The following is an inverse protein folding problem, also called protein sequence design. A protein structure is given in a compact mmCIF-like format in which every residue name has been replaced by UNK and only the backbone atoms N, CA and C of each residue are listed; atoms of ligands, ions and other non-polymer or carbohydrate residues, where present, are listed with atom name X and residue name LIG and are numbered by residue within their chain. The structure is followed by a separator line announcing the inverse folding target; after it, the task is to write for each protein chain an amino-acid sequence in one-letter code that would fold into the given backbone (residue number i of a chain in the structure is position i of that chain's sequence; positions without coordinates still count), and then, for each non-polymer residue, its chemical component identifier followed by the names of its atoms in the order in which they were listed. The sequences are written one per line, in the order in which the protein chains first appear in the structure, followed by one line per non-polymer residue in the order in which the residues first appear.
data_IF_616163987645
#
_entry.id   IF_616163987645
#
_cell.length_a   1.000
_cell.length_b   1.000
_cell.length_c   1.000
_cell.angle_alpha   90.00
_cell.angle_beta   90.00
_cell.angle_gamma   90.00
#
_symmetry.space_group_name_H-M   'P 1'
#
loop_
_entity.id
_entity.type
_entity.pdbx_description
1 polymer ?
#
# COMPACT_ATOMS: atom_id res chain seq x y z
N UNK A 1 31.88 -56.49 55.36
CA UNK A 1 33.11 -57.80 54.51
C UNK A 1 32.35 -57.79 53.23
N UNK A 2 32.50 -56.61 52.62
CA UNK A 2 32.16 -56.58 51.07
C UNK A 2 32.53 -55.59 50.19
N UNK A 3 33.63 -54.67 50.95
CA UNK A 3 34.67 -53.78 49.83
C UNK A 3 36.02 -53.66 49.78
N UNK A 4 36.34 -55.13 50.73
CA UNK A 4 38.33 -55.52 50.74
C UNK A 4 38.24 -56.82 48.70
N UNK A 5 37.10 -57.43 48.16
CA UNK A 5 37.24 -58.13 47.38
C UNK A 5 37.35 -57.42 45.89
N UNK A 6 36.50 -56.12 45.73
CA UNK A 6 36.71 -55.56 44.21
C UNK A 6 38.02 -54.98 44.43
N UNK A 7 38.74 -54.32 45.14
CA UNK A 7 40.13 -53.89 44.92
C UNK A 7 41.43 -54.64 44.40
N UNK A 8 40.89 -56.36 44.75
CA UNK A 8 42.48 -56.66 44.42
C UNK A 8 42.28 -57.31 43.03
N UNK A 9 40.41 -57.34 42.48
CA UNK A 9 40.60 -57.45 40.98
C UNK A 9 40.61 -56.36 40.05
N UNK A 10 40.78 -55.08 40.68
CA UNK A 10 41.20 -54.03 39.83
C UNK A 10 42.89 -54.14 39.55
N UNK A 11 43.40 -54.32 40.14
CA UNK A 11 44.92 -54.35 40.30
C UNK A 11 45.92 -55.52 39.35
N UNK A 12 45.14 -56.65 39.08
CA UNK A 12 45.48 -57.57 38.34
C UNK A 12 44.70 -57.03 36.80
N UNK A 13 44.40 -56.39 36.40
CA UNK A 13 43.89 -55.70 34.64
C UNK A 13 44.60 -54.80 34.92
N UNK A 14 45.35 -54.19 35.42
CA UNK A 14 46.12 -53.02 35.23
C UNK A 14 47.95 -53.42 35.17
N UNK A 15 47.99 -54.47 35.65
CA UNK A 15 49.42 -54.90 35.59
C UNK A 15 49.85 -56.01 34.04
N UNK A 16 48.24 -56.04 33.72
CA UNK A 16 48.68 -56.78 31.74
C UNK A 16 48.75 -55.87 30.49
N UNK A 17 48.41 -54.38 30.62
CA UNK A 17 49.25 -53.64 29.99
C UNK A 17 50.57 -53.06 29.89
N UNK A 18 51.57 -54.00 30.41
CA UNK A 18 52.81 -53.16 30.68
C UNK A 18 54.01 -54.16 29.63
N UNK A 19 53.67 -55.01 29.21
CA UNK A 19 54.44 -55.73 28.39
C UNK A 19 53.87 -55.93 27.28
N UNK A 20 53.21 -55.15 26.50
CA UNK A 20 52.84 -55.28 24.99
C UNK A 20 54.34 -54.44 24.29
N UNK A 21 55.07 -54.26 24.75
CA UNK A 21 56.52 -53.78 23.58
C UNK A 21 56.02 -53.96 22.23
N UNK A 22 55.41 -53.19 21.22
CA UNK A 22 55.58 -53.46 19.98
C UNK A 22 56.89 -53.43 19.63
N UNK A 23 57.93 -54.41 19.42
CA UNK A 23 59.20 -54.09 19.32
C UNK A 23 59.33 -54.19 17.73
N UNK A 24 59.41 -53.71 16.95
CA UNK A 24 59.08 -53.09 15.31
C UNK A 24 58.80 -51.88 15.03
N UNK A 25 59.42 -50.97 15.38
CA UNK A 25 59.37 -50.35 13.96
C UNK A 25 60.43 -50.65 12.82
N UNK A 26 59.76 -51.31 11.76
CA UNK A 26 60.23 -51.39 10.75
C UNK A 26 61.37 -50.52 10.29
N UNK A 27 61.80 -49.59 9.46
CA UNK A 27 62.60 -48.52 8.70
C UNK A 27 61.47 -48.67 8.14
N UNK A 28 61.08 -47.05 8.45
CA UNK A 28 60.05 -46.57 7.67
C UNK A 28 59.87 -46.45 5.85
N UNK A 29 61.21 -46.47 5.60
CA UNK A 29 61.40 -46.28 4.19
C UNK A 29 62.44 -47.16 3.66
N UNK A 30 62.95 -47.58 2.45
CA UNK A 30 63.82 -48.21 1.83
C UNK A 30 64.67 -46.99 0.75
N UNK A 31 64.13 -46.08 0.00
CA UNK A 31 64.26 -45.11 -0.61
C UNK A 31 62.99 -44.05 -0.69
N UNK A 32 63.21 -43.13 -1.51
CA UNK A 32 62.28 -41.91 -1.28
C UNK A 32 61.02 -42.30 -1.97
N UNK A 33 61.07 -43.31 -2.97
CA UNK A 33 59.71 -43.50 -3.03
C UNK A 33 58.59 -44.45 -2.06
N UNK A 34 59.35 -44.66 -0.85
CA UNK A 34 58.33 -44.77 0.27
C UNK A 34 57.82 -43.66 1.21
N UNK A 35 58.47 -42.60 0.77
CA UNK A 35 57.75 -41.57 1.55
C UNK A 35 57.03 -40.49 0.76
N UNK A 36 56.40 -39.69 1.86
CA UNK A 36 55.20 -38.56 1.13
C UNK A 36 56.62 -37.58 -0.12
N UNK A 37 55.57 -36.76 -1.21
CA UNK A 37 56.66 -36.33 -2.50
C UNK A 37 57.22 -35.15 -1.42
N UNK A 38 57.18 -34.55 -0.35
CA UNK A 38 57.57 -33.60 0.08
C UNK A 38 58.72 -34.10 1.33
N UNK A 39 59.10 -35.73 1.71
CA UNK A 39 59.79 -36.05 2.36
C UNK A 39 60.90 -37.20 1.69
N UNK A 40 62.25 -37.62 1.92
CA UNK A 40 63.35 -38.32 1.84
C UNK A 40 63.63 -39.27 2.87
N UNK A 41 64.07 -40.06 2.62
CA UNK A 41 64.31 -41.66 3.31
C UNK A 41 65.65 -41.26 3.84
N UNK A 42 65.86 -40.78 5.07
CA UNK A 42 67.34 -41.19 5.98
C UNK A 42 67.76 -42.55 5.79
N UNK A 43 68.05 -43.12 4.82
CA UNK A 43 68.73 -44.49 4.85
C UNK A 43 69.53 -44.90 6.14
N UNK A 44 70.11 -44.24 6.94
CA UNK A 44 70.75 -44.63 7.74
C UNK A 44 69.67 -44.87 9.36
N UNK A 45 68.75 -44.11 9.74
CA UNK A 45 68.01 -44.08 10.56
C UNK A 45 66.58 -45.26 9.49
N UNK A 46 66.47 -44.95 8.49
CA UNK A 46 65.37 -45.56 8.31
C UNK A 46 64.21 -45.15 7.86
N UNK A 47 63.99 -43.58 8.30
CA UNK A 47 62.64 -42.60 8.14
C UNK A 47 62.56 -41.81 7.47
N UNK A 48 61.63 -41.62 6.98
CA UNK A 48 61.08 -40.29 6.12
C UNK A 48 61.41 -39.06 6.86
N UNK A 49 62.31 -38.13 6.40
CA UNK A 49 62.27 -36.94 6.76
C UNK A 49 61.96 -36.19 6.14
N UNK A 50 61.71 -34.86 6.17
CA UNK A 50 61.35 -33.92 5.10
C UNK A 50 62.70 -33.70 4.25
N UNK A 51 61.92 -33.26 3.13
CA UNK A 51 63.21 -32.86 1.84
C UNK A 51 63.84 -31.47 2.02
N UNK A 52 65.06 -31.34 1.70
CA UNK A 52 65.72 -29.09 1.91
C UNK A 52 64.32 -28.91 1.59
N UNK A 53 64.22 -27.80 2.20
CA UNK A 53 63.22 -26.88 1.85
C UNK A 53 61.50 -27.00 2.80
N UNK A 54 61.55 -28.13 3.06
CA UNK A 54 60.25 -28.78 3.33
C UNK A 54 60.23 -28.91 5.19
N UNK A 55 59.26 -28.80 5.91
CA UNK A 55 59.55 -28.77 7.33
C UNK A 55 58.33 -29.75 8.45
N UNK A 56 58.51 -30.06 9.25
CA UNK A 56 57.08 -30.48 9.85
C UNK A 56 57.62 -29.94 11.39
N UNK A 57 58.38 -29.47 11.71
CA UNK A 57 58.32 -28.20 13.01
C UNK A 57 58.85 -27.40 12.51
N UNK A 58 58.48 -26.36 13.48
CA UNK A 58 58.37 -24.87 13.75
C UNK A 58 60.24 -24.52 13.46
N UNK A 59 60.92 -25.50 14.17
CA UNK A 59 62.32 -25.23 14.40
C UNK A 59 63.08 -25.63 13.39
N UNK A 60 62.59 -26.38 12.37
CA UNK A 60 63.15 -26.36 10.67
C UNK A 60 63.51 -25.16 10.36
N UNK A 61 62.16 -24.40 10.46
CA UNK A 61 62.01 -23.17 9.71
C UNK A 61 63.11 -22.00 9.99
N UNK A 62 63.95 -22.22 11.01
CA UNK A 62 64.91 -20.81 11.35
C UNK A 62 64.93 -20.75 13.05
N UNK A 63 65.89 -20.48 13.19
CA UNK A 63 66.20 -19.93 14.83
C UNK A 63 65.67 -18.59 15.26
N UNK A 64 65.06 -18.20 14.45
CA UNK A 64 64.68 -16.58 15.09
C UNK A 64 63.20 -16.69 15.02
N UNK A 65 62.40 -17.70 15.29
CA UNK A 65 61.36 -17.86 15.56
C UNK A 65 60.39 -17.35 14.69
N UNK A 66 60.56 -16.69 13.66
CA UNK A 66 59.94 -15.50 12.78
C UNK A 66 59.27 -16.59 11.56
N UNK A 67 59.33 -17.90 11.54
CA UNK A 67 58.75 -18.90 10.60
C UNK A 67 57.92 -20.19 11.15
N UNK A 68 56.96 -20.46 10.83
CA UNK A 68 56.19 -21.80 11.09
C UNK A 68 55.73 -23.00 10.14
N UNK A 69 55.67 -23.93 10.42
CA UNK A 69 55.89 -25.28 9.49
C UNK A 69 54.49 -24.84 8.74
N UNK A 70 54.14 -24.81 8.17
CA UNK A 70 52.60 -25.17 7.56
C UNK A 70 52.14 -26.42 7.41
N UNK A 71 51.19 -26.71 8.20
CA UNK A 71 50.76 -28.46 8.21
C UNK A 71 50.45 -28.73 6.68
N UNK A 72 50.08 -28.26 6.00
CA UNK A 72 49.11 -28.76 4.86
C UNK A 72 50.01 -28.75 3.60
N UNK A 73 50.89 -27.45 4.15
CA UNK A 73 52.27 -27.44 2.20
C UNK A 73 53.21 -28.05 2.77
N UNK A 74 53.66 -28.17 4.27
CA UNK A 74 54.95 -28.59 4.65
C UNK A 74 56.22 -27.61 3.92
N UNK A 75 55.59 -26.54 3.95
CA UNK A 75 56.40 -25.09 3.33
C UNK A 75 56.91 -24.66 4.58
N UNK A 76 57.84 -23.74 5.04
CA UNK A 76 58.42 -22.88 6.31
C UNK A 76 57.11 -20.74 5.58
N UNK A 77 56.46 -20.71 6.50
CA UNK A 77 55.65 -19.57 6.14
C UNK A 77 56.32 -18.64 7.55
N UNK A 78 56.07 -17.38 6.96
CA UNK A 78 56.41 -16.36 7.99
C UNK A 78 55.07 -16.08 9.10
N UNK A 79 55.11 -16.01 10.23
CA UNK A 79 53.92 -15.47 10.90
C UNK A 79 53.91 -14.21 11.00
N UNK A 80 52.81 -13.73 11.09
CA UNK A 80 52.54 -12.15 11.61
C UNK A 80 53.41 -12.02 12.74
N UNK A 81 53.56 -10.98 12.72
CA UNK A 81 53.61 -9.79 11.50
C UNK A 81 55.38 -9.52 10.10
N UNK A 82 55.83 -10.81 10.50
CA UNK A 82 57.07 -10.80 9.79
C UNK A 82 57.04 -11.13 8.47
N UNK A 83 58.46 -10.63 7.83
CA UNK A 83 58.19 -10.97 6.26
C UNK A 83 59.85 -11.06 5.63
N UNK A 84 60.03 -11.32 4.82
CA UNK A 84 61.34 -10.72 3.32
C UNK A 84 60.82 -9.95 2.38
N UNK A 85 59.57 -10.00 2.07
CA UNK A 85 58.86 -9.69 0.80
C UNK A 85 57.60 -9.54 1.09
N UNK A 86 57.15 -8.79 -0.05
CA UNK A 86 55.55 -8.75 0.25
C UNK A 86 54.58 -9.85 0.07
N UNK A 87 55.23 -10.96 -0.83
CA UNK A 87 54.28 -12.39 -0.85
C UNK A 87 54.09 -12.65 0.86
N UNK A 88 55.00 -12.33 1.36
CA UNK A 88 54.79 -13.18 2.80
C UNK A 88 53.77 -12.12 3.31
N UNK A 89 53.45 -11.36 3.36
CA UNK A 89 52.42 -10.26 3.67
C UNK A 89 50.60 -10.67 2.85
N UNK A 90 50.00 -10.12 4.08
CA UNK A 90 48.35 -10.12 3.41
C UNK A 90 48.66 -9.15 2.34
N UNK A 91 47.70 -9.14 1.37
CA UNK A 91 47.49 -8.63 0.29
C UNK A 91 47.31 -6.88 0.56
N UNK A 92 46.31 -6.61 1.53
CA UNK A 92 46.53 -5.30 1.77
C UNK A 92 47.77 -4.49 2.92
N UNK A 93 48.81 -5.48 3.02
CA UNK A 93 50.09 -5.20 3.75
C UNK A 93 51.64 -4.79 2.55
N UNK A 94 52.41 -4.34 3.02
CA UNK A 94 53.63 -4.42 1.92
C UNK A 94 54.81 -4.77 2.93
N UNK A 95 56.13 -5.39 2.88
CA UNK A 95 56.64 -6.12 3.95
C UNK A 95 57.96 -4.61 4.00
N UNK A 96 58.32 -4.31 5.17
CA UNK A 96 59.02 -3.22 5.18
C UNK A 96 60.16 -4.09 5.49
N UNK A 97 61.43 -4.69 4.39
CA UNK A 97 62.61 -5.27 3.99
C UNK A 97 63.79 -4.79 5.73
N UNK A 98 63.38 -3.54 5.68
CA UNK A 98 64.24 -2.86 6.92
C UNK A 98 64.21 -3.29 8.48
N UNK A 99 62.75 -3.63 8.36
CA UNK A 99 62.16 -4.33 10.03
C UNK A 99 62.01 -5.90 9.85
N UNK A 100 62.05 -6.43 8.41
CA UNK A 100 61.45 -7.37 8.64
C UNK A 100 59.72 -7.67 8.80
N UNK A 101 59.11 -6.92 8.49
CA UNK A 101 58.05 -6.49 9.16
C UNK A 101 56.64 -6.54 8.36
N UNK A 102 55.78 -7.14 8.53
CA UNK A 102 54.19 -6.61 7.46
C UNK A 102 53.84 -5.22 7.90
N UNK A 103 53.93 -3.95 7.31
CA UNK A 103 53.06 -2.98 7.69
C UNK A 103 51.93 -2.57 6.69
N UNK A 104 51.13 -1.89 7.15
CA UNK A 104 49.76 -1.52 6.43
C UNK A 104 50.46 -0.56 5.20
N UNK A 105 49.66 -0.98 3.53
CA UNK A 105 50.05 -1.03 2.05
C UNK A 105 49.63 0.61 2.29
N UNK A 106 49.76 1.78 1.64
CA UNK A 106 49.54 3.21 1.28
C UNK A 106 47.65 2.37 0.59
N UNK A 107 46.90 3.55 1.22
CA UNK A 107 45.57 3.29 0.79
C UNK A 107 44.89 2.24 1.70
N UNK A 108 45.45 1.50 2.54
CA UNK A 108 44.93 0.14 3.01
C UNK A 108 44.54 0.96 4.68
N UNK A 109 44.12 0.51 5.33
CA UNK A 109 44.02 0.28 6.98
C UNK A 109 44.09 -0.79 7.59
N UNK A 110 44.51 -0.84 8.89
CA UNK A 110 44.70 -2.23 9.58
C UNK A 110 43.38 -1.79 10.79
N UNK A 111 43.51 -0.53 11.12
CA UNK A 111 42.06 0.10 12.31
C UNK A 111 41.78 1.75 11.72
N UNK A 112 40.73 2.04 12.28
CA UNK A 112 40.32 3.62 11.88
C UNK A 112 41.35 4.43 12.38
N UNK A 113 42.29 4.26 13.09
CA UNK A 113 43.46 5.47 13.33
C UNK A 113 44.21 5.82 11.88
N UNK A 114 44.08 5.04 11.16
CA UNK A 114 44.72 4.63 9.61
C UNK A 114 43.88 5.78 8.86
N UNK A 115 42.79 5.70 8.90
CA UNK A 115 41.77 6.67 7.98
C UNK A 115 41.70 8.39 8.50
N UNK A 116 42.45 8.79 7.41
CA UNK A 116 42.81 10.61 7.54
C UNK A 116 41.74 11.31 8.13
N UNK A 117 40.02 10.97 7.88
CA UNK A 117 38.84 11.57 8.55
C UNK A 117 38.64 11.02 9.93
N UNK A 118 38.19 11.86 10.34
CA UNK A 118 37.71 11.25 11.94
C UNK A 118 35.93 10.30 11.39
N UNK A 119 35.20 10.97 10.34
CA UNK A 119 34.46 10.55 9.75
C UNK A 119 34.17 8.74 9.08
N UNK A 120 35.51 8.47 8.82
CA UNK A 120 35.89 7.31 8.21
C UNK A 120 35.89 6.12 9.37
N UNK A 121 36.13 5.03 8.82
CA UNK A 121 36.17 4.05 9.48
C UNK A 121 36.91 2.96 8.71
N UNK A 122 37.56 1.90 9.20
CA UNK A 122 38.50 1.23 8.45
C UNK A 122 37.67 -0.52 8.58
N UNK A 123 37.07 -0.52 6.85
CA UNK A 123 36.58 -2.26 7.15
C UNK A 123 37.38 -3.12 7.19
N UNK A 124 37.12 -4.10 7.99
CA UNK A 124 38.16 -5.42 8.22
C UNK A 124 37.78 -6.54 7.03
N UNK A 125 36.81 -6.69 6.05
CA UNK A 125 36.86 -7.20 5.19
C UNK A 125 38.11 -6.57 3.65
N UNK A 126 37.82 -5.55 3.46
CA UNK A 126 38.59 -4.94 2.49
C UNK A 126 39.79 -4.38 3.04
N UNK A 127 39.68 -4.29 3.87
CA UNK A 127 40.88 -3.03 4.84
C UNK A 127 41.24 -1.37 3.48
N UNK A 128 40.05 -1.07 3.83
CA UNK A 128 39.68 0.10 3.05
C UNK A 128 39.01 1.10 4.42
N UNK A 129 39.46 2.62 4.37
CA UNK A 129 38.90 3.63 4.50
C UNK A 129 37.28 3.57 4.18
N UNK A 130 36.11 3.04 4.77
CA UNK A 130 34.68 3.40 4.35
C UNK A 130 34.11 4.65 4.98
N UNK A 131 33.19 5.42 4.87
CA UNK A 131 32.71 6.66 5.56
C UNK A 131 31.22 6.01 6.38
N UNK A 132 31.77 6.43 7.41
CA UNK A 132 30.76 5.83 8.55
C UNK A 132 29.17 6.25 8.24
N UNK A 133 28.38 5.26 8.37
CA UNK A 133 26.82 5.70 8.25
C UNK A 133 26.37 7.29 8.48
N UNK A 134 25.93 7.79 7.98
CA UNK A 134 24.93 9.15 7.05
C UNK A 134 26.36 10.12 6.10
N UNK A 135 27.60 9.47 6.15
CA UNK A 135 28.34 9.97 5.24
C UNK A 135 28.80 9.73 4.25
N UNK A 136 29.63 10.18 3.14
CA UNK A 136 29.94 9.69 2.12
C UNK A 136 31.14 10.14 1.26
N UNK A 137 32.36 9.53 0.54
CA UNK A 137 33.37 9.56 -0.53
C UNK A 137 32.69 10.16 -1.57
N UNK A 138 31.23 9.23 -2.33
CA UNK A 138 30.87 9.91 -3.49
C UNK A 138 29.57 9.42 -3.19
N UNK A 139 29.04 9.73 -4.18
CA UNK A 139 27.23 9.38 -4.53
C UNK A 139 26.95 8.42 -3.65
N UNK A 140 27.47 7.07 -5.05
CA UNK A 140 27.01 5.75 -4.36
C UNK A 140 26.57 5.31 -2.94
N UNK A 141 27.50 5.89 -2.15
CA UNK A 141 27.84 5.84 -0.73
C UNK A 141 26.41 6.03 0.21
N UNK A 142 25.91 7.14 -0.12
CA UNK A 142 24.22 7.27 0.11
C UNK A 142 23.07 6.30 -0.41
N UNK A 143 22.10 6.24 0.29
CA UNK A 143 21.47 5.23 -0.20
C UNK A 143 20.23 5.71 -0.65
N UNK A 144 19.44 5.22 -1.97
CA UNK A 144 18.89 5.34 -3.13
C UNK A 144 17.74 6.34 -2.64
N UNK A 145 17.11 6.70 -1.27
CA UNK A 145 16.31 7.67 -1.16
C UNK A 145 16.88 8.71 -0.74
N UNK A 146 18.21 8.89 -0.32
CA UNK A 146 18.88 9.85 -0.01
C UNK A 146 19.35 10.89 -1.18
N UNK A 147 19.90 12.31 -0.69
CA UNK A 147 21.00 13.18 -1.61
C UNK A 147 21.81 13.22 -0.70
N UNK A 148 23.51 14.01 -1.76
CA UNK A 148 24.88 13.69 -0.76
C UNK A 148 25.11 15.52 -0.88
N UNK A 149 24.93 16.05 0.31
CA UNK A 149 25.39 17.82 0.22
C UNK A 149 27.37 17.59 0.14
N UNK A 150 27.87 17.53 -0.85
CA UNK A 150 29.07 17.68 -1.22
C UNK A 150 30.14 18.87 -0.07
N UNK A 151 29.29 19.70 0.59
CA UNK A 151 30.39 20.49 1.28
C UNK A 151 30.60 20.20 2.62
N UNK A 152 29.58 19.13 3.14
CA UNK A 152 29.04 18.59 4.40
C UNK A 152 29.63 17.03 4.05
N UNK A 153 29.80 16.82 3.33
CA UNK A 153 30.38 15.20 3.55
C UNK A 153 29.26 14.09 3.74
N UNK A 154 27.62 14.78 4.05
CA UNK A 154 26.29 13.79 4.50
C UNK A 154 25.64 13.61 3.71
N UNK A 155 25.03 12.68 3.87
CA UNK A 155 23.83 12.21 3.45
C UNK A 155 22.87 12.96 4.01
N UNK A 156 21.45 13.34 3.39
CA UNK A 156 20.68 13.94 3.61
C UNK A 156 19.25 13.15 2.64
N UNK A 157 18.13 12.90 3.72
CA UNK A 157 16.69 12.43 3.09
C UNK A 157 16.31 13.53 1.61
N UNK A 158 15.97 13.04 0.60
CA UNK A 158 15.22 13.42 -0.74
C UNK A 158 14.20 13.79 -0.17
N UNK A 159 13.07 14.26 -0.78
CA UNK A 159 11.68 15.58 -0.71
C UNK A 159 10.94 13.89 -0.90
N UNK A 160 9.96 14.13 0.21
CA UNK A 160 9.35 12.85 0.41
C UNK A 160 9.89 11.73 1.09
N UNK A 161 11.27 11.80 1.15
CA UNK A 161 11.78 10.57 1.86
C UNK A 161 12.28 11.11 3.51
N UNK A 162 12.45 10.18 4.34
CA UNK A 162 12.61 10.74 5.65
C UNK A 162 13.61 9.65 6.09
N UNK A 163 14.87 9.80 6.90
CA UNK A 163 15.46 8.98 7.93
C UNK A 163 14.64 9.19 9.47
N UNK A 164 13.94 10.29 9.66
CA UNK A 164 13.14 10.73 10.87
C UNK A 164 12.00 11.08 11.00
N UNK A 165 10.87 10.95 12.04
CA UNK A 165 9.56 11.63 11.89
C UNK A 165 9.74 13.56 11.74
N UNK A 166 10.47 13.95 12.27
CA UNK A 166 11.02 15.21 12.44
C UNK A 166 10.86 15.83 10.98
N UNK A 167 11.61 14.67 9.66
CA UNK A 167 11.77 15.22 8.65
C UNK A 167 10.54 15.45 7.46
N UNK A 168 9.38 14.28 7.97
CA UNK A 168 8.05 14.80 7.47
C UNK A 168 7.27 16.09 8.06
N UNK A 169 6.19 15.96 7.03
CA UNK A 169 5.55 17.13 6.99
C UNK A 169 5.07 17.34 8.47
N UNK A 170 4.15 18.04 9.48
CA UNK A 170 3.64 17.76 10.49
C UNK A 170 2.56 16.76 10.45
N UNK A 171 1.78 16.68 9.46
CA UNK A 171 0.40 15.70 9.52
C UNK A 171 1.08 14.34 9.23
N UNK A 172 2.35 14.45 8.93
CA UNK A 172 2.96 12.68 8.31
C UNK A 172 3.36 12.17 9.09
N UNK A 173 4.05 10.69 9.03
CA UNK A 173 4.81 9.98 9.68
C UNK A 173 6.29 9.50 9.06
N UNK A 174 7.02 8.97 9.43
CA UNK A 174 8.09 8.37 8.74
C UNK A 174 7.92 7.12 8.84
N UNK A 175 7.57 6.24 7.66
CA UNK A 175 8.11 4.69 7.38
C UNK A 175 9.13 4.83 7.62
N UNK A 176 10.20 4.17 8.86
CA UNK A 176 11.14 3.80 8.57
C UNK A 176 11.58 2.36 8.05
N UNK A 177 10.59 1.75 7.13
CA UNK A 177 10.93 0.78 6.36
C UNK A 177 11.49 0.71 4.57
N UNK A 178 10.60 1.77 4.26
CA UNK A 178 10.56 2.34 2.88
C UNK A 178 11.18 4.07 2.42
N UNK A 179 11.38 4.02 3.93
CA UNK A 179 11.86 5.73 4.37
C UNK A 179 11.26 6.85 3.51
N UNK A 180 9.93 6.58 2.82
CA UNK A 180 8.63 7.25 2.86
C UNK A 180 8.07 8.23 3.52
N UNK A 181 8.05 9.54 3.69
CA UNK A 181 6.83 10.60 4.56
C UNK A 181 5.28 9.78 3.99
N UNK A 182 4.57 9.46 4.70
CA UNK A 182 3.14 9.28 4.93
C UNK A 182 2.12 9.67 5.79
N UNK A 183 0.54 10.25 5.13
CA UNK A 183 0.09 11.05 6.15
C UNK A 183 -0.52 10.03 7.32
N UNK A 184 -0.39 11.22 8.29
CA UNK A 184 -1.04 10.45 9.41
C UNK A 184 -2.33 10.05 9.53
N UNK A 185 -2.51 8.89 10.18
CA UNK A 185 -4.14 8.14 10.44
C UNK A 185 -5.06 9.73 10.78
N UNK A 186 -6.49 9.54 10.03
CA UNK A 186 -6.85 11.23 9.91
C UNK A 186 -6.56 12.31 9.18
N UNK A 187 -5.28 12.03 8.48
CA UNK A 187 -4.53 12.93 7.54
C UNK A 187 -4.81 12.45 5.77
N UNK A 188 -4.04 13.28 4.95
CA UNK A 188 -4.07 12.48 3.43
C UNK A 188 -3.53 13.94 2.80
N UNK A 189 -2.59 13.49 2.12
CA UNK A 189 -1.76 13.96 0.93
C UNK A 189 -3.21 14.25 -0.35
N UNK A 190 -3.70 13.01 -0.78
CA UNK A 190 -4.93 12.96 -1.72
C UNK A 190 -5.59 12.23 -1.18
N UNK A 191 -6.85 12.23 -2.22
CA UNK A 191 -8.19 11.29 -1.85
C UNK A 191 -7.95 9.99 -1.53
N UNK A 192 -7.33 9.40 -2.06
CA UNK A 192 -6.65 7.71 -1.72
C UNK A 192 -6.37 7.47 -0.64
N UNK A 193 -6.05 8.59 0.39
CA UNK A 193 -5.59 8.31 1.83
C UNK A 193 -6.65 8.25 2.56
N UNK A 194 -8.15 9.01 2.18
CA UNK A 194 -9.31 8.79 2.87
C UNK A 194 -9.58 7.07 2.91
N UNK A 195 -10.18 7.14 3.78
CA UNK A 195 -10.64 5.37 4.05
C UNK A 195 -12.05 5.45 3.51
N UNK A 196 -12.81 6.38 4.02
CA UNK A 196 -14.54 6.19 3.51
C UNK A 196 -14.59 7.05 1.85
N UNK A 197 -15.89 6.23 1.27
CA UNK A 197 -15.71 7.04 0.41
C UNK A 197 -16.56 8.01 0.00
N UNK A 198 -17.13 8.37 1.05
CA UNK A 198 -17.64 9.79 1.25
C UNK A 198 -16.70 10.82 1.69
N UNK A 199 -15.66 10.73 2.03
CA UNK A 199 -14.51 11.78 2.28
C UNK A 199 -13.61 11.95 0.98
N UNK A 200 -12.97 13.67 1.34
CA UNK A 200 -12.01 13.76 0.33
C UNK A 200 -11.02 14.73 1.23
N UNK A 201 -9.97 14.37 -0.06
CA UNK A 201 -8.75 15.41 0.89
C UNK A 201 -8.59 16.67 0.74
N UNK A 202 -8.77 17.45 1.79
CA UNK A 202 -8.49 18.80 1.80
C UNK A 202 -7.33 19.38 1.94
N UNK A 203 -6.47 19.99 0.96
CA UNK A 203 -5.57 20.22 0.83
C UNK A 203 -4.68 20.76 1.57
N UNK A 204 -5.17 22.10 2.09
CA UNK A 204 -5.13 22.82 2.80
C UNK A 204 -4.78 22.88 4.35
N UNK A 205 -5.77 21.87 5.06
CA UNK A 205 -5.64 21.16 6.18
C UNK A 205 -5.09 20.13 6.33
N UNK A 206 -5.04 19.49 5.31
CA UNK A 206 -4.42 17.82 5.41
C UNK A 206 -5.81 16.46 5.47
N UNK A 207 -6.61 17.23 5.58
CA UNK A 207 -7.63 16.09 6.33
C UNK A 207 -8.92 15.53 5.87
N UNK A 208 -8.84 14.89 6.24
CA UNK A 208 -9.79 13.82 5.58
C UNK A 208 -11.71 14.02 6.21
N UNK A 209 -12.18 15.30 4.77
CA UNK A 209 -13.23 15.73 4.92
C UNK A 209 -14.78 15.14 4.73
N UNK A 210 -15.78 14.77 5.42
CA UNK A 210 -16.71 14.52 4.57
C UNK A 210 -17.39 15.41 3.48
N UNK A 211 -17.48 14.77 2.32
CA UNK A 211 -18.46 15.45 1.36
C UNK A 211 -19.85 15.36 1.47
N UNK A 212 -20.99 15.98 1.71
CA UNK A 212 -22.30 15.56 2.24
C UNK A 212 -22.87 15.68 1.14
N UNK A 213 -22.26 14.80 -0.53
CA UNK A 213 -23.05 15.31 -1.73
C UNK A 213 -22.36 14.26 -2.19
N UNK A 214 -20.83 13.55 -2.04
CA UNK A 214 -19.96 13.06 -3.10
C UNK A 214 -20.16 11.33 -2.70
N UNK A 215 -20.84 10.90 -4.15
CA UNK A 215 -20.94 9.53 -4.80
C UNK A 215 -20.02 9.27 -5.85
N UNK A 216 -19.42 7.95 -5.42
CA UNK A 216 -18.56 7.73 -5.96
C UNK A 216 -19.08 6.05 -7.61
N UNK A 217 -20.55 6.52 -7.40
CA UNK A 217 -21.09 5.81 -8.59
C UNK A 217 -22.82 5.56 -8.18
N UNK A 218 -23.47 5.35 -9.11
CA UNK A 218 -24.70 5.50 -9.23
C UNK A 218 -25.35 4.97 -7.70
N UNK A 219 -24.76 3.75 -7.19
CA UNK A 219 -25.27 3.00 -6.16
C UNK A 219 -25.32 3.65 -4.39
N UNK A 220 -24.18 4.99 -4.59
CA UNK A 220 -24.35 6.10 -3.39
C UNK A 220 -25.43 7.22 -3.69
N UNK A 221 -26.16 7.09 -4.59
CA UNK A 221 -27.23 7.66 -4.79
C UNK A 221 -28.71 7.18 -4.65
N UNK A 222 -29.61 7.94 -4.39
CA UNK A 222 -31.00 7.53 -4.57
C UNK A 222 -31.22 6.81 -5.94
N UNK A 223 -32.31 5.56 -5.78
CA UNK A 223 -32.35 5.01 -7.14
C UNK A 223 -33.01 6.17 -7.99
N UNK A 224 -33.62 7.33 -7.96
CA UNK A 224 -34.12 8.28 -8.83
C UNK A 224 -32.87 9.38 -9.16
N UNK A 225 -31.60 9.27 -9.11
CA UNK A 225 -30.41 10.22 -8.68
C UNK A 225 -29.53 9.08 -9.93
N UNK A 226 -28.35 9.66 -10.34
CA UNK A 226 -27.22 9.43 -10.62
C UNK A 226 -25.90 9.74 -10.15
N UNK A 227 -24.94 9.33 -10.24
CA UNK A 227 -24.08 9.65 -9.50
C UNK A 227 -23.34 10.92 -11.04
N UNK A 228 -23.34 12.02 -10.69
CA UNK A 228 -22.04 12.61 -11.83
C UNK A 228 -20.65 12.68 -11.40
N UNK A 229 -19.73 11.77 -12.05
CA UNK A 229 -19.12 11.89 -11.88
C UNK A 229 -18.26 12.48 -12.27
N UNK A 230 -18.34 13.70 -12.69
CA UNK A 230 -17.30 14.75 -12.66
C UNK A 230 -17.56 16.05 -11.86
N UNK A 231 -18.83 16.28 -11.41
CA UNK A 231 -18.97 17.48 -10.58
C UNK A 231 -19.53 16.61 -9.15
N UNK A 232 -19.21 15.10 -8.68
CA UNK A 232 -18.75 13.69 -7.64
C UNK A 232 -19.91 14.30 -6.61
N UNK A 233 -21.18 14.44 -7.52
CA UNK A 233 -22.37 14.14 -6.84
C UNK A 233 -23.58 13.93 -7.42
N UNK A 234 -24.56 13.32 -6.68
CA UNK A 234 -25.61 13.24 -7.34
C UNK A 234 -26.68 13.90 -7.50
N UNK A 235 -26.75 13.51 -9.06
CA UNK A 235 -27.87 14.64 -9.96
C UNK A 235 -29.28 13.69 -10.08
N UNK A 236 -30.19 14.53 -10.30
CA UNK A 236 -31.77 14.03 -10.69
C UNK A 236 -31.43 13.03 -12.12
N UNK A 237 -31.82 11.84 -12.00
CA UNK A 237 -32.24 11.12 -13.13
C UNK A 237 -33.11 11.81 -14.32
N UNK A 238 -32.56 11.45 -15.74
CA UNK A 238 -33.83 11.71 -16.94
C UNK A 238 -35.19 11.40 -16.76
N UNK A 239 -36.14 12.11 -16.68
CA UNK A 239 -37.46 11.57 -16.37
C UNK A 239 -38.02 11.67 -14.39
N UNK A 240 -37.32 12.09 -13.79
CA UNK A 240 -37.62 12.38 -12.17
C UNK A 240 -37.23 13.60 -12.13
N UNK A 241 -37.98 13.88 -11.13
CA UNK A 241 -37.10 15.26 -10.21
C UNK A 241 -37.22 15.75 -8.85
N UNK A 242 -36.15 16.19 -8.04
CA UNK A 242 -36.09 16.29 -6.93
C UNK A 242 -37.18 17.68 -6.04
N UNK A 243 -37.16 18.84 -7.34
CA UNK A 243 -38.07 20.09 -6.97
C UNK A 243 -39.08 20.23 -8.05
N UNK A 244 -39.83 21.01 -8.26
CA UNK A 244 -40.63 21.43 -8.80
C UNK A 244 -39.85 22.33 -10.40
N UNK A 245 -38.85 22.81 -9.92
CA UNK A 245 -38.32 23.49 -10.84
C UNK A 245 -37.63 22.73 -11.63
N UNK A 246 -37.60 21.09 -11.83
CA UNK A 246 -37.08 20.77 -12.87
C UNK A 246 -37.87 19.95 -13.70
N UNK A 247 -39.65 20.62 -13.39
CA UNK A 247 -40.55 19.58 -14.10
C UNK A 247 -41.24 20.77 -14.93
N UNK A 248 -41.74 20.72 -16.03
CA UNK A 248 -42.30 21.45 -16.96
C UNK A 248 -43.53 22.54 -15.48
N UNK A 249 -43.61 23.53 -16.42
CA UNK A 249 -44.18 25.05 -15.10
C UNK A 249 -46.13 24.42 -14.76
N UNK A 250 -46.49 23.56 -15.80
CA UNK A 250 -47.53 23.07 -15.24
C UNK A 250 -47.69 21.89 -14.50
N UNK A 251 -46.53 21.14 -14.13
CA UNK A 251 -46.26 20.28 -13.53
C UNK A 251 -45.54 20.44 -12.28
N UNK A 252 -45.91 19.24 -11.14
CA UNK A 252 -45.26 18.96 -10.03
C UNK A 252 -44.30 18.26 -9.43
N UNK A 253 -43.01 18.24 -8.78
CA UNK A 253 -42.67 16.95 -8.24
C UNK A 253 -43.02 16.04 -7.25
N UNK A 254 -43.93 14.93 -7.69
CA UNK A 254 -45.05 13.68 -6.71
C UNK A 254 -43.47 13.71 -6.28
N UNK A 255 -43.60 13.96 -4.69
CA UNK A 255 -42.17 13.62 -3.66
C UNK A 255 -41.89 12.00 -3.48
N UNK A 256 -43.08 11.11 -3.66
CA UNK A 256 -43.10 10.08 -3.44
C UNK A 256 -42.48 9.23 -4.22
N UNK A 257 -42.99 9.72 -6.19
CA UNK A 257 -42.18 8.72 -7.20
C UNK A 257 -41.15 9.75 -7.83
N UNK A 258 -40.74 10.98 -6.84
CA UNK A 258 -39.88 11.61 -7.68
C UNK A 258 -39.89 12.16 -9.39
N UNK A 259 -41.29 11.77 -9.89
CA UNK A 259 -41.65 11.96 -11.18
C UNK A 259 -42.56 13.19 -11.41
N UNK A 260 -42.23 13.93 -12.56
CA UNK A 260 -43.01 14.88 -12.59
C UNK A 260 -44.94 14.46 -13.23
N UNK A 261 -45.66 15.32 -12.25
CA UNK A 261 -47.24 14.75 -12.57
C UNK A 261 -47.64 16.25 -12.63
N UNK A 262 -48.73 16.38 -13.48
CA UNK A 262 -49.76 17.85 -13.48
C UNK A 262 -49.92 18.02 -12.35
N UNK A 263 -49.83 19.85 -11.96
CA UNK A 263 -50.20 20.37 -10.76
C UNK A 263 -52.11 20.23 -11.13
N UNK A 264 -52.71 20.70 -9.98
CA UNK A 264 -54.73 20.74 -10.04
C UNK A 264 -54.66 21.34 -11.15
N UNK A 265 -55.01 20.80 -11.85
CA UNK A 265 -56.22 21.75 -13.06
C UNK A 265 -55.34 21.69 -14.04
N UNK A 266 -54.25 21.42 -14.43
CA UNK A 266 -53.21 21.41 -15.32
C UNK A 266 -53.59 19.43 -15.83
N UNK A 267 -52.78 19.45 -17.11
CA UNK A 267 -53.36 18.04 -17.37
C UNK A 267 -51.61 18.08 -18.87
N UNK A 268 -51.65 16.43 -18.76
CA UNK A 268 -50.97 16.51 -19.97
C UNK A 268 -51.92 15.44 -20.93
N UNK A 269 -52.83 14.52 -20.42
CA UNK A 269 -53.63 14.31 -21.30
C UNK A 269 -54.98 14.03 -20.67
N UNK A 270 -56.46 14.29 -21.27
CA UNK A 270 -57.60 13.60 -20.65
C UNK A 270 -57.77 12.98 -19.62
N UNK A 271 -57.06 11.53 -19.29
CA UNK A 271 -56.86 11.16 -17.89
C UNK A 271 -56.35 11.59 -16.82
N UNK A 272 -55.84 12.77 -16.72
CA UNK A 272 -55.58 13.84 -16.04
C UNK A 272 -56.82 14.88 -15.77
N UNK A 273 -57.47 15.06 -15.85
CA UNK A 273 -59.27 16.14 -16.31
C UNK A 273 -60.43 15.26 -15.69
N UNK A 274 -60.86 15.93 -14.99
CA UNK A 274 -62.56 15.06 -15.04
C UNK A 274 -63.45 14.62 -16.24
N UNK A 275 -64.07 14.13 -15.81
CA UNK A 275 -64.68 13.23 -17.10
C UNK A 275 -65.35 14.59 -17.83
N UNK A 276 -65.42 15.61 -17.01
CA UNK A 276 -66.59 16.07 -17.77
C UNK A 276 -65.25 17.69 -18.59
N UNK A 277 -64.23 17.07 -18.51
CA UNK A 277 -63.34 18.38 -18.90
C UNK A 277 -62.36 17.71 -19.95
N UNK A 278 -61.76 18.00 -20.99
CA UNK A 278 -60.35 17.25 -21.62
C UNK A 278 -59.34 18.77 -21.44
N UNK A 279 -58.59 17.76 -21.85
CA UNK A 279 -57.38 18.12 -21.77
C UNK A 279 -56.86 19.27 -22.88
N UNK A 280 -56.89 20.92 -22.79
CA UNK A 280 -55.60 21.32 -24.13
C UNK A 280 -54.59 20.98 -23.59
N UNK A 281 -53.94 20.34 -24.83
CA UNK A 281 -52.91 20.01 -24.57
C UNK A 281 -52.04 21.15 -25.19
N UNK A 282 -52.59 22.33 -25.71
CA UNK A 282 -51.26 23.49 -26.05
C UNK A 282 -51.35 24.42 -24.72
N UNK A 283 -52.12 24.58 -23.59
CA UNK A 283 -52.33 25.55 -22.65
C UNK A 283 -52.04 24.85 -21.58
N UNK A 284 -51.82 22.93 -21.65
CA UNK A 284 -51.70 22.09 -20.39
C UNK A 284 -53.09 22.26 -19.17
N UNK A 285 -54.01 23.22 -19.52
CA UNK A 285 -54.97 23.01 -18.34
C UNK A 285 -56.72 22.07 -18.54
N UNK A 286 -56.68 21.91 -17.80
CA UNK A 286 -58.53 20.65 -18.07
C UNK A 286 -59.21 22.21 -18.41
N UNK A 287 -59.64 22.02 -19.68
CA UNK A 287 -60.65 22.41 -19.69
C UNK A 287 -62.34 22.14 -20.18
N UNK A 288 -63.32 22.98 -20.07
CA UNK A 288 -64.75 22.09 -19.65
C UNK A 288 -65.03 21.51 -20.81
N UNK A 289 -65.66 20.70 -21.45
CA UNK A 289 -66.81 19.74 -22.77
C UNK A 289 -67.83 21.00 -23.35
N UNK A 290 -67.49 21.19 -24.21
CA UNK A 290 -69.13 21.16 -25.19
C UNK A 290 -70.02 20.64 -24.69
N UNK A 291 -71.38 21.58 -24.03
CA UNK A 291 -72.43 21.13 -23.09
C UNK A 291 -72.09 20.70 -21.80
N UNK A 292 -70.84 20.88 -21.36
CA UNK A 292 -70.59 20.57 -19.77
C UNK A 292 -70.22 22.14 -18.97
N UNK A 293 -70.41 21.94 -17.79
CA UNK A 293 -70.38 23.06 -16.94
C UNK A 293 -69.54 22.61 -15.36
N UNK A 294 -69.11 23.54 -14.35
CA UNK A 294 -68.58 23.19 -13.41
C UNK A 294 -69.39 24.15 -12.50
N UNK A 295 -70.21 25.33 -13.08
CA UNK A 295 -71.18 26.10 -12.78
C UNK A 295 -72.11 26.54 -13.27
N UNK A 296 -73.49 27.50 -12.70
CA UNK A 296 -74.59 28.04 -13.72
C UNK A 296 -74.21 28.68 -14.50
N UNK A 297 -73.16 29.92 -14.48
CA UNK A 297 -72.39 30.75 -15.04
C UNK A 297 -72.07 30.10 -16.58
N UNK A 298 -71.54 28.85 -16.51
CA UNK A 298 -70.83 28.44 -17.81
C UNK A 298 -72.03 27.98 -18.55
N UNK A 299 -73.37 27.87 -18.47
CA UNK A 299 -74.82 27.76 -18.77
C UNK A 299 -74.92 28.59 -19.99
N UNK A 300 -75.36 28.75 -20.65
CA UNK A 300 -76.45 29.49 -21.94
C UNK A 300 -77.54 30.20 -21.14
N UNK A 301 -77.77 31.53 -21.39
CA UNK A 301 -79.22 32.11 -20.48
C UNK A 301 -80.44 30.92 -20.74
N UNK A 302 -80.87 30.84 -19.47
CA UNK A 302 -81.91 30.39 -19.64
C UNK A 302 -82.05 28.39 -19.01
N UNK A 303 -80.36 28.27 -18.98
CA UNK A 303 -79.75 27.09 -18.39
C UNK A 303 -79.31 26.93 -17.22
N UNK A 304 -79.33 25.82 -16.50
CA UNK A 304 -78.22 25.50 -15.41
C UNK A 304 -77.81 24.63 -15.11
N UNK A 305 -76.72 24.44 -14.34
CA UNK A 305 -75.73 23.56 -14.48
C UNK A 305 -76.02 22.50 -13.55
N UNK A 306 -76.22 21.32 -14.03
CA UNK A 306 -75.87 19.97 -12.92
C UNK A 306 -75.50 19.80 -11.95
N UNK A 307 -75.47 19.81 -10.64
CA UNK A 307 -74.57 19.62 -9.72
C UNK A 307 -74.57 18.69 -8.68
N UNK A 308 -75.62 18.19 -8.36
CA UNK A 308 -75.78 16.83 -8.10
C UNK A 308 -75.30 15.72 -8.64
N UNK A 309 -74.16 14.90 -7.97
CA UNK A 309 -72.99 14.01 -7.73
C UNK A 309 -74.38 12.36 -7.85
N UNK A 310 -75.28 12.87 -7.22
CA UNK A 310 -76.56 11.77 -7.45
C UNK A 310 -77.55 11.61 -9.13
N UNK A 311 -77.48 12.57 -9.49
CA UNK A 311 -78.50 13.02 -10.64
C UNK A 311 -77.53 12.52 -11.99
N UNK A 312 -78.34 11.79 -12.85
CA UNK A 312 -78.37 11.41 -14.56
C UNK A 312 -77.54 12.84 -14.64
N UNK A 313 -76.63 12.64 -15.78
CA UNK A 313 -76.12 13.95 -16.46
C UNK A 313 -75.27 14.92 -15.59
N UNK A 314 -74.92 14.73 -14.83
CA UNK A 314 -73.88 15.74 -13.55
C UNK A 314 -72.92 16.08 -14.64
N UNK A 315 -73.15 17.70 -14.11
CA UNK A 315 -72.10 18.09 -15.00
C UNK A 315 -72.29 18.99 -16.62
N UNK A 316 -73.86 19.04 -16.54
CA UNK A 316 -74.48 18.95 -18.18
C UNK A 316 -75.17 20.61 -17.64
N UNK A 317 -75.22 21.34 -18.64
CA UNK A 317 -76.40 22.11 -18.85
C UNK A 317 -77.68 21.82 -18.99
N UNK A 318 -78.89 22.13 -18.30
CA UNK A 318 -79.89 21.49 -18.77
C UNK A 318 -80.82 23.35 -18.65
N UNK A 319 -82.12 22.94 -19.31
CA UNK A 319 -83.05 23.78 -19.38
C UNK A 319 -83.58 24.23 -18.08
N UNK A 320 -83.73 25.47 -17.21
CA UNK A 320 -84.71 25.88 -16.38
C UNK A 320 -86.22 25.58 -16.73
N UNK A 321 -86.58 26.09 -17.44
CA UNK A 321 -88.08 26.13 -18.74
C UNK A 321 -88.10 24.90 -19.47
N UNK A 322 -89.17 24.38 -19.37
CA UNK A 322 -89.50 23.15 -20.20
C UNK A 322 -91.04 23.28 -20.49
N UNK A 323 -91.35 22.88 -21.59
CA UNK A 323 -93.13 22.48 -22.45
C UNK A 323 -93.24 20.83 -22.25
N UNK A 324 -91.81 19.92 -22.06
CA UNK A 324 -92.22 18.38 -21.92
C UNK A 324 -91.25 17.91 -21.16
N UNK A 325 -90.85 16.80 -20.99
CA UNK A 325 -89.92 16.31 -19.96
C UNK A 325 -88.92 16.45 -20.73
N UNK A 326 -88.84 15.91 -22.37
CA UNK A 326 -87.85 15.70 -23.14
C UNK A 326 -86.72 17.18 -23.32
N UNK A 327 -87.19 18.09 -22.49
CA UNK A 327 -86.73 19.67 -22.33
C UNK A 327 -85.70 19.55 -20.92
N UNK A 328 -85.95 19.01 -20.15
CA UNK A 328 -85.49 19.07 -18.74
C UNK A 328 -84.26 17.71 -19.07
N UNK A 329 -82.85 18.16 -18.71
CA UNK A 329 -81.85 17.06 -18.15
C UNK A 329 -81.87 15.58 -17.64
N UNK A 330 -81.44 14.89 -17.91
CA UNK A 330 -81.72 13.56 -17.40
C UNK A 330 -82.24 13.23 -16.36
N UNK A 331 -83.09 12.57 -16.27
CA UNK A 331 -83.99 12.52 -14.67
C UNK A 331 -84.33 13.59 -13.82
N UNK A 332 -85.10 15.12 -14.86
CA UNK A 332 -85.49 15.63 -14.19
C UNK A 332 -87.09 15.97 -14.85
N UNK A 333 -88.10 16.06 -14.64
CA UNK A 333 -89.26 16.22 -14.90
C UNK A 333 -89.78 18.03 -15.13
N UNK A 334 -90.95 18.09 -16.49
CA UNK A 334 -91.31 19.25 -16.26
C UNK A 334 -92.82 19.04 -15.71
N UNK A 335 -92.36 20.52 -15.03
CA UNK A 335 -93.55 20.59 -14.03
C UNK A 335 -94.70 21.18 -14.45
N UNK A 336 -95.66 20.83 -15.07
CA UNK A 336 -96.55 21.18 -16.50
C UNK A 336 -97.50 22.53 -15.69
N UNK A 337 -97.46 22.96 -14.11
CA UNK A 337 -98.05 23.89 -13.95
C UNK A 337 -97.24 25.28 -13.68
N UNK A 338 -95.47 25.19 -13.59
CA UNK A 338 -94.78 26.11 -13.80
C UNK A 338 -93.50 25.97 -14.68
N UNK A 339 -94.17 25.32 -15.54
CA UNK A 339 -93.16 25.05 -16.71
C UNK A 339 -92.15 25.51 -16.59
N UNK A 340 -91.60 24.33 -15.19
CA UNK A 340 -89.88 24.56 -15.14
C UNK A 340 -89.52 22.66 -14.71
N UNK A 341 -88.23 22.17 -14.94
CA UNK A 341 -87.60 21.14 -14.50
C UNK A 341 -87.24 21.63 -13.07
N UNK A 342 -87.85 19.93 -12.73
CA UNK A 342 -87.93 19.80 -11.39
C UNK A 342 -87.25 18.39 -11.10
#
# INVERSE_FOLDING_TARGET
MRFQVLLIAAIFLVSFIALAGCPNQKPSCKDDSSCENWQQCDISTGRCVPQVGYCTTAAECGTDNKKICNPNTHLCQFKQPYCEDDIDCESWQSCDTVLGECKTRLGRCASDAFCTNEWEFCNPEYHKCLPKPGRFLDSIDCESWQNCNKDTKRCYSKLGYCATTDECERWQLCDLNTHACSPKQGFCGNDRDCTQASQACNLDTHRCESISSACSGDSDCNWWQLCDLQQRACATRTGFCSMAQECSQWEECAKDTHKCTPSQGACGSDSNCAVWQSCNVNTHACEKKPGYCGSDADCATGQKCELDVSKLGVFQCYQLLCSSNADCGAGSICDSQTNRCK
#
